data_IF_299161241674
#
_entry.id   IF_299161241674
#
_cell.length_a   1.000
_cell.length_b   1.000
_cell.length_c   1.000
_cell.angle_alpha   90.00
_cell.angle_beta   90.00
_cell.angle_gamma   90.00
#
_symmetry.space_group_name_H-M   'P 1'
#
loop_
_entity.id
_entity.type
_entity.pdbx_description
1 polymer ?
#
# COMPACT_ATOMS: atom_id res chain seq x y z
N UNK A 1 -15.81 -23.20 -2.23
CA UNK A 1 -15.32 -22.17 -1.10
C UNK A 1 -14.17 -21.26 -1.95
N UNK A 2 -14.27 -19.84 -1.64
CA UNK A 2 -12.86 -19.29 -2.46
C UNK A 2 -11.94 -19.10 -1.78
N UNK A 3 -10.96 -19.28 -2.56
CA UNK A 3 -8.88 -19.59 -2.23
C UNK A 3 -9.00 -18.44 -1.48
N UNK A 4 -8.47 -17.42 -2.92
CA UNK A 4 -7.77 -16.12 -2.92
C UNK A 4 -8.70 -14.99 -1.39
N UNK A 5 -7.70 -14.74 -1.18
CA UNK A 5 -7.93 -13.74 0.54
C UNK A 5 -8.49 -12.72 -0.22
N UNK A 6 -9.42 -11.73 0.96
CA UNK A 6 -9.86 -10.50 0.68
C UNK A 6 -9.24 -9.37 1.63
N UNK A 7 -8.72 -8.61 1.42
CA UNK A 7 -8.31 -7.35 2.17
C UNK A 7 -8.97 -6.36 2.35
N UNK A 8 -9.35 -5.54 3.40
CA UNK A 8 -10.21 -4.29 3.47
C UNK A 8 -9.23 -3.62 4.38
N UNK A 9 -9.34 -2.31 3.94
CA UNK A 9 -8.93 -1.55 4.66
C UNK A 9 -10.33 -0.50 5.50
N UNK A 10 -9.92 -0.36 6.76
CA UNK A 10 -10.95 0.24 7.63
C UNK A 10 -10.68 1.90 7.70
N UNK A 11 -12.06 2.72 7.88
CA UNK A 11 -11.93 4.03 8.16
C UNK A 11 -13.44 4.59 8.51
N UNK A 12 -13.20 5.73 8.09
CA UNK A 12 -14.83 6.10 8.47
C UNK A 12 -15.78 5.27 7.90
N UNK A 13 -16.28 4.77 6.64
CA UNK A 13 -16.98 3.98 6.15
C UNK A 13 -17.16 2.58 6.80
N UNK A 14 -16.16 2.33 7.61
CA UNK A 14 -16.04 0.65 7.95
C UNK A 14 -15.90 0.90 9.94
N UNK A 15 -16.11 1.55 10.19
CA UNK A 15 -15.85 2.06 11.75
C UNK A 15 -16.27 1.58 13.10
N UNK A 16 -17.83 1.48 12.25
CA UNK A 16 -18.94 0.93 13.35
C UNK A 16 -18.98 -0.77 13.69
N UNK A 17 -19.24 -0.94 14.47
CA UNK A 17 -19.48 -2.95 14.62
C UNK A 17 -20.06 -3.49 13.35
N UNK A 18 -21.32 -3.17 13.41
CA UNK A 18 -22.25 -3.46 11.92
C UNK A 18 -21.53 -3.15 10.74
N UNK A 19 -20.75 -2.35 10.32
CA UNK A 19 -20.34 -2.20 9.55
C UNK A 19 -19.46 -3.00 9.02
N UNK A 20 -18.64 -3.43 10.12
CA UNK A 20 -17.34 -4.04 9.84
C UNK A 20 -17.62 -5.48 9.97
N UNK A 21 -18.85 -6.03 11.05
CA UNK A 21 -19.47 -7.26 10.75
C UNK A 21 -19.95 -7.51 9.54
N UNK A 22 -20.73 -6.58 8.55
CA UNK A 22 -21.20 -6.33 7.41
C UNK A 22 -19.90 -6.74 6.35
N UNK A 23 -19.11 -6.08 6.58
CA UNK A 23 -17.58 -6.69 5.79
C UNK A 23 -16.95 -8.20 5.78
N UNK A 24 -17.12 -7.99 7.51
CA UNK A 24 -16.84 -9.75 7.62
C UNK A 24 -17.37 -10.94 6.43
N UNK A 25 -18.83 -10.71 6.92
CA UNK A 25 -19.94 -11.53 6.51
C UNK A 25 -19.47 -11.74 4.96
N UNK A 26 -19.84 -10.76 3.95
CA UNK A 26 -19.23 -10.68 2.96
C UNK A 26 -18.55 -11.43 2.05
N UNK A 27 -17.15 -10.98 3.71
CA UNK A 27 -15.90 -12.44 3.37
C UNK A 27 -14.12 -11.51 3.41
N UNK A 28 -14.48 -10.39 4.04
CA UNK A 28 -12.88 -10.08 4.41
C UNK A 28 -12.41 -11.10 5.58
N UNK A 29 -10.76 -11.33 5.06
CA UNK A 29 -10.38 -12.25 5.65
C UNK A 29 -9.35 -11.72 6.65
N UNK A 30 -8.70 -10.07 5.75
CA UNK A 30 -7.76 -9.34 6.62
C UNK A 30 -8.00 -7.28 6.95
N UNK A 31 -8.53 -7.21 7.87
CA UNK A 31 -8.50 -6.14 8.24
C UNK A 31 -7.53 -5.41 8.21
N UNK A 32 -7.12 -4.13 7.43
CA UNK A 32 -6.26 -3.38 7.38
C UNK A 32 -6.42 -1.71 8.06
N UNK A 33 -5.64 -1.71 8.92
CA UNK A 33 -5.40 -0.21 9.91
C UNK A 33 -4.21 0.66 8.69
N UNK A 34 -4.53 1.54 8.53
CA UNK A 34 -3.68 2.75 7.81
C UNK A 34 -3.81 3.62 8.82
N UNK A 35 -2.10 3.95 9.41
CA UNK A 35 -1.63 4.66 10.52
C UNK A 35 -1.02 5.58 9.75
N UNK A 36 -1.04 6.41 8.07
CA UNK A 36 -1.25 7.41 7.65
C UNK A 36 -2.26 8.42 7.84
N UNK A 37 -3.66 7.82 8.67
CA UNK A 37 -4.85 8.50 9.19
C UNK A 37 -5.22 8.02 10.58
N UNK A 38 -5.95 8.98 11.47
CA UNK A 38 -6.76 8.30 12.43
C UNK A 38 -5.47 8.92 13.55
N UNK A 39 -5.55 8.56 14.76
CA UNK A 39 -5.63 8.61 15.62
C UNK A 39 -5.65 6.78 16.73
N UNK A 40 -4.20 6.80 17.28
CA UNK A 40 -4.55 5.21 18.27
C UNK A 40 -5.72 4.47 18.81
N UNK A 41 -6.51 5.87 19.44
CA UNK A 41 -7.63 5.74 19.87
C UNK A 41 -8.63 5.17 19.34
N UNK A 42 -8.58 5.74 18.31
CA UNK A 42 -9.63 4.93 16.81
C UNK A 42 -9.44 4.66 16.44
N UNK A 43 -8.27 3.60 16.32
CA UNK A 43 -7.92 2.01 15.00
C UNK A 43 -8.20 1.56 16.96
N UNK A 44 -7.97 1.67 17.83
CA UNK A 44 -8.14 0.61 19.20
C UNK A 44 -9.59 0.23 19.01
N UNK A 45 -10.38 1.39 18.85
CA UNK A 45 -11.91 0.89 18.87
C UNK A 45 -12.64 0.20 17.75
N UNK A 46 -11.79 0.48 16.46
CA UNK A 46 -12.02 -0.20 15.02
C UNK A 46 -11.52 -1.81 15.74
N UNK A 47 -10.51 -2.19 16.38
CA UNK A 47 -9.83 -3.10 16.85
C UNK A 47 -10.50 -3.79 17.44
N UNK A 48 -11.09 -3.46 18.24
CA UNK A 48 -12.09 -4.45 19.55
C UNK A 48 -13.29 -4.45 18.80
N UNK A 49 -13.80 -4.07 17.68
CA UNK A 49 -14.93 -4.01 16.68
C UNK A 49 -14.65 -5.18 15.64
N UNK A 50 -13.38 -5.42 15.05
CA UNK A 50 -13.09 -6.48 14.19
C UNK A 50 -12.84 -8.01 15.25
N UNK A 51 -12.21 -8.11 16.14
CA UNK A 51 -12.06 -9.28 17.07
C UNK A 51 -13.53 -9.51 17.83
N UNK A 52 -14.10 -8.62 18.00
CA UNK A 52 -15.80 -8.96 18.07
C UNK A 52 -16.77 -9.24 17.32
N UNK A 53 -16.11 -8.79 16.24
CA UNK A 53 -17.23 -9.50 14.78
C UNK A 53 -16.60 -10.76 14.23
N UNK A 54 -15.18 -10.87 14.41
CA UNK A 54 -14.97 -11.87 13.86
C UNK A 54 -15.03 -13.23 14.84
N UNK A 55 -14.80 -13.07 16.21
CA UNK A 55 -15.69 -14.27 17.10
C UNK A 55 -17.44 -14.62 16.79
N UNK A 56 -18.23 -13.44 16.67
CA UNK A 56 -19.75 -13.66 16.37
C UNK A 56 -19.63 -14.04 14.94
N UNK A 57 -18.86 -14.33 14.67
CA UNK A 57 -18.85 -14.98 13.08
C UNK A 57 -18.10 -16.01 12.71
N UNK A 58 -17.53 -16.92 13.74
CA UNK A 58 -16.84 -17.76 13.78
C UNK A 58 -15.69 -17.80 12.55
N UNK A 59 -15.73 -16.65 12.04
CA UNK A 59 -14.32 -16.66 10.78
C UNK A 59 -13.33 -15.98 11.28
N UNK A 60 -11.91 -16.47 11.18
CA UNK A 60 -10.40 -16.24 11.55
C UNK A 60 -10.27 -14.34 10.24
N UNK A 61 -10.35 -13.58 10.91
CA UNK A 61 -9.72 -12.54 10.69
C UNK A 61 -8.77 -11.54 11.03
N UNK A 62 -7.55 -11.40 10.06
CA UNK A 62 -6.30 -11.18 10.71
C UNK A 62 -6.68 -9.54 11.08
N UNK A 63 -5.49 -8.68 11.67
CA UNK A 63 -5.52 -7.81 11.74
C UNK A 63 -3.90 -7.01 11.34
N UNK A 64 -4.06 -6.29 9.96
CA UNK A 64 -2.61 -5.63 10.03
C UNK A 64 -2.80 -3.97 10.03
N UNK A 65 -1.60 -3.87 10.42
CA UNK A 65 -1.28 -2.54 10.93
C UNK A 65 -0.29 -2.26 9.78
N UNK A 66 -1.06 -0.54 9.10
CA UNK A 66 -0.04 -0.59 7.87
C UNK A 66 0.97 0.70 8.44
N UNK A 67 2.01 0.42 8.80
CA UNK A 67 2.90 1.85 8.92
C UNK A 67 3.07 2.67 7.67
N UNK A 68 2.75 4.33 7.75
CA UNK A 68 3.17 5.04 6.99
C UNK A 68 4.51 5.45 6.38
N UNK A 69 5.67 5.00 6.64
CA UNK A 69 6.77 5.18 6.29
C UNK A 69 7.51 6.75 6.22
N UNK A 70 8.45 7.44 5.31
CA UNK A 70 8.94 8.62 5.18
C UNK A 70 8.13 9.58 4.07
N UNK A 71 6.75 9.08 4.05
CA UNK A 71 5.69 9.74 3.26
C UNK A 71 6.01 11.20 3.15
N UNK A 72 6.75 11.47 2.37
CA UNK A 72 7.09 13.62 2.43
C UNK A 72 5.70 13.84 1.54
N UNK A 73 5.69 15.41 2.41
CA UNK A 73 4.64 16.00 2.20
C UNK A 73 4.71 17.91 2.55
N UNK A 74 3.74 17.99 1.70
CA UNK A 74 3.34 20.08 1.62
C UNK A 74 2.81 20.26 2.93
N UNK A 75 3.08 21.21 3.83
CA UNK A 75 2.78 22.01 4.93
C UNK A 75 1.05 22.37 4.92
N UNK A 76 0.89 22.79 5.95
CA UNK A 76 -0.61 23.95 5.52
C UNK A 76 -0.78 24.85 4.80
N UNK A 77 -1.87 25.57 3.93
CA UNK A 77 -1.81 26.62 3.68
C UNK A 77 -3.09 27.04 3.72
N UNK A 78 -3.11 28.77 3.86
CA UNK A 78 -3.71 29.65 4.05
C UNK A 78 -5.15 30.14 3.40
N UNK A 79 -5.62 30.37 3.78
CA UNK A 79 -6.88 30.44 2.29
C UNK A 79 -7.11 29.30 1.50
N UNK A 80 -6.82 27.97 1.86
CA UNK A 80 -7.82 26.95 1.25
C UNK A 80 -6.81 26.30 -0.12
N UNK A 81 -7.62 24.93 -0.74
CA UNK A 81 -6.86 24.74 -2.21
C UNK A 81 -6.26 25.84 -2.61
N UNK A 82 -5.00 26.02 -3.24
CA UNK A 82 -4.69 27.01 -4.79
C UNK A 82 -4.85 25.91 -6.14
N UNK A 83 -4.96 25.93 -7.16
CA UNK A 83 -4.86 26.14 -8.29
C UNK A 83 -3.91 27.11 -9.05
N UNK A 84 -2.92 25.72 -9.26
CA UNK A 84 -1.85 26.13 -10.14
C UNK A 84 -1.72 26.06 -11.57
N UNK A 85 -1.48 26.88 -12.32
CA UNK A 85 -1.77 26.81 -13.78
C UNK A 85 -0.43 26.42 -14.36
N UNK A 86 -0.17 25.70 -15.66
CA UNK A 86 0.55 25.29 -16.32
C UNK A 86 2.20 26.77 -16.94
N UNK A 87 3.33 26.67 -16.69
CA UNK A 87 4.33 27.71 -16.38
C UNK A 87 4.16 28.46 -15.37
N UNK A 88 3.51 27.94 -14.48
CA UNK A 88 3.66 29.12 -13.21
C UNK A 88 4.65 28.74 -12.35
N UNK A 89 5.25 29.44 -11.47
CA UNK A 89 6.99 29.44 -10.57
C UNK A 89 5.82 28.98 -9.20
N UNK A 90 6.23 28.00 -8.81
CA UNK A 90 5.78 27.05 -6.98
C UNK A 90 7.28 26.96 -6.55
N UNK A 91 7.46 27.06 -5.25
CA UNK A 91 8.75 27.31 -4.37
C UNK A 91 8.23 26.17 -3.38
N UNK A 92 9.00 25.11 -2.98
CA UNK A 92 9.11 24.20 -1.98
C UNK A 92 10.24 24.69 -1.10
N UNK A 93 9.72 25.08 0.54
CA UNK A 93 11.03 25.46 1.40
C UNK A 93 10.61 24.28 2.41
N UNK A 94 11.77 23.97 2.86
CA UNK A 94 12.13 23.95 4.39
C UNK A 94 12.10 24.46 5.82
N UNK A 95 11.89 25.80 5.22
CA UNK A 95 10.94 26.81 6.41
C UNK A 95 9.47 26.32 6.87
N UNK A 96 9.77 26.88 7.82
CA UNK A 96 8.23 26.27 8.67
C UNK A 96 7.74 27.60 8.41
N UNK A 97 7.01 28.14 7.20
CA UNK A 97 5.86 29.01 6.77
C UNK A 97 4.66 27.85 6.53
N UNK A 98 3.47 28.94 6.79
CA UNK A 98 2.37 28.92 6.43
C UNK A 98 2.20 28.91 4.36
N UNK A 99 1.79 28.00 4.02
CA UNK A 99 2.05 28.64 2.38
C UNK A 99 1.00 29.33 1.54
N UNK A 100 1.18 29.79 0.80
CA UNK A 100 0.33 30.13 -0.20
C UNK A 100 0.22 29.94 -1.86
N UNK A 101 -0.32 30.43 -2.74
CA UNK A 101 -0.40 30.04 -4.52
C UNK A 101 1.33 29.92 -4.49
N UNK A 102 2.45 30.93 -3.92
CA UNK A 102 3.61 30.99 -4.81
C UNK A 102 4.77 30.07 -4.29
N UNK A 103 4.30 29.39 -2.62
CA UNK A 103 5.51 28.70 -2.12
C UNK A 103 4.62 28.16 -0.87
N UNK A 104 5.06 26.72 -0.28
CA UNK A 104 4.58 25.93 0.76
C UNK A 104 5.96 25.45 1.27
N UNK A 105 5.78 24.82 2.62
CA UNK A 105 6.54 23.83 3.26
C UNK A 105 6.87 23.07 2.77
N UNK A 106 7.75 21.44 3.33
CA UNK A 106 7.76 20.58 3.38
C UNK A 106 7.99 19.50 4.74
N UNK A 107 7.40 18.48 4.67
CA UNK A 107 8.07 17.68 5.64
C UNK A 107 9.31 16.95 5.74
N UNK A 108 9.85 16.81 4.39
CA UNK A 108 11.13 16.61 4.09
C UNK A 108 12.10 17.57 3.93
N UNK A 109 13.21 17.84 5.20
CA UNK A 109 14.18 19.02 5.47
C UNK A 109 14.85 18.96 4.39
N UNK A 110 15.56 17.31 3.99
CA UNK A 110 16.41 17.19 2.69
C UNK A 110 16.34 16.87 1.39
N UNK A 111 14.82 17.77 1.69
CA UNK A 111 14.63 18.09 -0.42
C UNK A 111 15.67 19.10 -0.88
N UNK A 112 16.01 20.08 -0.74
CA UNK A 112 16.53 20.99 -1.73
C UNK A 112 18.50 20.38 -2.01
N UNK A 113 18.81 19.45 -1.05
CA UNK A 113 19.92 18.73 -1.12
C UNK A 113 20.06 17.84 -1.83
N UNK A 114 18.63 16.81 -1.99
CA UNK A 114 18.36 15.71 -2.82
C UNK A 114 18.22 15.99 -4.10
N UNK A 115 17.74 16.72 -4.55
CA UNK A 115 17.23 17.75 -5.80
C UNK A 115 17.97 18.10 -6.81
N UNK A 116 17.82 18.38 -8.22
CA UNK A 116 18.91 19.33 -9.12
C UNK A 116 17.70 20.01 -9.99
N UNK A 117 18.57 20.59 -10.68
CA UNK A 117 17.42 21.33 -11.83
C UNK A 117 17.08 19.77 -12.80
N UNK A 118 16.21 19.92 -13.24
CA UNK A 118 15.67 18.89 -14.00
C UNK A 118 14.70 17.87 -13.57
N UNK A 119 14.80 17.82 -12.37
CA UNK A 119 14.47 16.88 -11.59
C UNK A 119 12.67 16.85 -11.63
N UNK A 120 11.74 15.99 -11.61
CA UNK A 120 10.52 15.98 -11.53
C UNK A 120 10.16 15.84 -10.13
N UNK A 121 8.79 16.69 -9.94
CA UNK A 121 8.29 16.56 -8.33
C UNK A 121 6.92 16.16 -9.02
N UNK A 122 6.20 15.44 -8.05
CA UNK A 122 4.74 15.02 -8.39
C UNK A 122 4.20 15.62 -6.83
N UNK A 123 3.15 15.88 -7.04
CA UNK A 123 2.59 16.14 -6.05
C UNK A 123 0.78 15.28 -6.03
N UNK A 124 0.32 15.48 -4.88
CA UNK A 124 -1.26 14.40 -5.15
C UNK A 124 -0.98 12.99 -5.86
N UNK A 125 -0.33 12.45 -5.86
CA UNK A 125 0.17 11.10 -6.28
C UNK A 125 -0.07 11.37 -8.48
N UNK A 126 0.68 12.29 -8.28
CA UNK A 126 1.14 12.97 -9.65
C UNK A 126 -0.16 13.56 -10.00
N UNK A 127 -1.07 14.41 -9.38
CA UNK A 127 -2.35 15.03 -10.48
C UNK A 127 -1.58 16.46 -10.64
N UNK A 128 -0.74 17.03 -10.13
CA UNK A 128 0.30 18.17 -10.55
C UNK A 128 1.81 17.39 -10.26
N UNK A 129 2.01 18.40 -11.64
CA UNK A 129 4.02 17.95 -12.02
C UNK A 129 4.63 19.74 -11.92
N UNK A 130 5.20 19.39 -11.11
CA UNK A 130 6.43 20.37 -11.39
C UNK A 130 7.92 19.80 -11.39
N UNK A 131 8.35 20.62 -12.26
CA UNK A 131 10.31 20.23 -12.93
C UNK A 131 10.79 21.62 -12.26
N UNK A 132 12.25 20.73 -11.60
CA UNK A 132 12.80 21.83 -10.58
C UNK A 132 13.59 22.62 -11.49
N UNK A 133 13.70 23.92 -11.33
CA UNK A 133 14.67 24.79 -12.35
C UNK A 133 15.66 25.31 -11.77
N UNK A 134 15.85 25.31 -10.06
CA UNK A 134 16.77 25.67 -9.07
C UNK A 134 16.70 25.13 -7.89
N UNK A 135 17.84 25.40 -7.06
CA UNK A 135 17.69 25.04 -5.15
C UNK A 135 18.98 26.29 -4.54
N UNK A 136 18.58 26.15 -3.73
CA UNK A 136 19.45 27.30 -3.07
C UNK A 136 19.87 27.07 -1.44
N UNK A 137 20.02 25.04 -1.15
CA UNK A 137 20.00 24.39 -0.09
C UNK A 137 18.61 24.70 1.11
N UNK A 138 17.79 25.54 0.82
CA UNK A 138 16.71 25.59 2.16
C UNK A 138 14.91 25.81 0.96
N UNK A 139 15.31 26.25 -0.30
CA UNK A 139 13.76 26.35 -1.40
C UNK A 139 14.19 25.48 -2.75
N UNK A 140 13.00 25.04 -2.95
CA UNK A 140 13.48 24.22 -4.56
C UNK A 140 12.61 25.04 -5.00
N UNK A 141 12.91 26.17 -6.70
CA UNK A 141 12.16 26.69 -6.96
C UNK A 141 11.82 25.72 -8.26
N UNK A 142 10.51 25.54 -8.74
CA UNK A 142 9.62 25.02 -9.89
C UNK A 142 8.66 25.68 -10.93
N UNK A 143 8.87 24.74 -12.03
CA UNK A 143 7.54 25.05 -12.43
C UNK A 143 7.11 23.94 -13.01
N UNK A 144 5.51 24.59 -12.85
CA UNK A 144 4.32 23.27 -13.28
C UNK A 144 4.81 23.29 -14.38
N UNK A 145 4.37 21.86 -14.80
CA UNK A 145 3.33 21.05 -15.79
C UNK A 145 2.50 20.70 -16.37
N UNK A 146 2.19 20.17 -14.80
CA UNK A 146 0.83 19.67 -15.19
C UNK A 146 -0.09 20.78 -14.05
N UNK A 147 -1.09 21.36 -14.65
CA UNK A 147 -1.81 22.16 -13.79
C UNK A 147 -2.99 21.39 -13.00
N UNK A 148 -3.47 21.89 -11.79
CA UNK A 148 -3.62 20.98 -10.41
C UNK A 148 -4.03 22.00 -9.16
N UNK A 149 -4.64 21.45 -8.36
CA UNK A 149 -4.75 21.85 -6.61
C UNK A 149 -3.56 21.51 -5.67
N UNK A 150 -2.82 22.52 -5.85
CA UNK A 150 -2.33 22.64 -3.87
C UNK A 150 -3.00 22.02 -2.63
N UNK A 151 -2.71 21.37 -1.80
CA UNK A 151 -3.77 21.58 -0.99
C UNK A 151 -2.78 20.78 0.19
N UNK A 152 -3.48 20.98 1.70
CA UNK A 152 -3.02 20.85 2.82
C UNK A 152 -2.24 19.31 3.34
N UNK A 153 -1.10 19.06 3.33
CA UNK A 153 -0.60 17.65 3.66
C UNK A 153 -0.57 17.11 2.29
N UNK A 154 -0.47 17.58 1.35
CA UNK A 154 -0.68 16.09 -0.13
C UNK A 154 0.51 15.96 -0.49
N UNK A 155 0.68 14.57 -0.57
CA UNK A 155 2.04 14.17 -0.52
C UNK A 155 2.57 14.37 -1.78
N UNK A 156 4.43 14.08 -1.29
CA UNK A 156 5.38 14.89 -3.01
C UNK A 156 5.84 13.28 -3.33
N UNK A 157 5.91 13.03 -4.24
CA UNK A 157 6.62 12.02 -4.93
C UNK A 157 7.91 12.40 -5.61
N UNK A 158 9.07 11.48 -5.63
CA UNK A 158 10.50 12.33 -6.34
C UNK A 158 11.36 10.98 -7.08
N UNK A 159 10.02 10.66 -8.66
CA UNK A 159 10.55 9.69 -9.15
C UNK A 159 11.59 9.91 -10.15
N UNK A 160 13.08 9.17 -9.46
CA UNK A 160 14.07 9.02 -10.14
C UNK A 160 15.26 9.59 -9.24
N UNK A 161 14.96 10.25 -8.10
CA UNK A 161 15.76 11.01 -7.10
C UNK A 161 16.06 10.08 -6.01
N UNK A 162 17.01 9.76 -5.28
CA UNK A 162 17.66 9.11 -4.51
C UNK A 162 17.57 9.71 -3.25
N UNK A 163 16.13 9.44 -2.34
CA UNK A 163 15.97 10.03 -1.24
C UNK A 163 16.64 9.84 -0.19
N UNK A 164 17.18 10.67 0.68
CA UNK A 164 17.86 10.19 1.79
C UNK A 164 17.23 9.97 2.84
N UNK A 165 16.40 9.06 3.21
CA UNK A 165 15.31 8.85 4.44
C UNK A 165 15.56 7.79 5.16
N UNK A 166 15.26 7.06 6.35
CA UNK A 166 15.29 5.87 7.17
C UNK A 166 13.69 5.10 6.42
N UNK A 167 14.31 4.19 6.69
CA UNK A 167 13.01 3.72 6.30
C UNK A 167 11.55 3.73 7.51
N UNK A 168 11.95 3.86 8.58
CA UNK A 168 11.09 3.87 9.27
C UNK A 168 10.98 5.53 10.20
N UNK A 169 10.37 6.36 10.01
CA UNK A 169 10.17 7.75 10.91
C UNK A 169 9.83 7.36 12.44
N UNK A 170 10.36 8.40 13.01
CA UNK A 170 9.91 8.67 14.31
C UNK A 170 8.31 8.37 14.92
N UNK A 171 7.14 8.38 14.06
CA UNK A 171 6.02 7.92 14.17
C UNK A 171 5.78 6.56 13.86
N UNK A 172 6.65 6.59 12.62
CA UNK A 172 6.43 4.45 12.35
C UNK A 172 7.20 3.70 13.66
N UNK A 173 8.21 3.97 14.13
CA UNK A 173 8.66 3.37 15.11
C UNK A 173 7.53 3.72 16.54
N UNK A 174 6.97 4.55 16.86
CA UNK A 174 6.04 5.31 17.55
C UNK A 174 4.62 4.29 17.68
N UNK A 175 3.88 3.92 15.93
CA UNK A 175 3.16 3.65 15.42
C UNK A 175 3.12 1.65 15.79
N UNK A 176 4.56 1.46 15.48
CA UNK A 176 4.89 -0.03 15.15
C UNK A 176 4.77 -0.88 16.91
N UNK A 177 5.94 -0.39 18.09
CA UNK A 177 5.30 -0.56 19.17
C UNK A 177 3.63 -0.33 19.34
N UNK A 178 3.04 0.58 19.48
CA UNK A 178 1.55 0.55 19.74
C UNK A 178 1.25 -0.55 18.87
N UNK A 179 1.14 -0.89 17.78
CA UNK A 179 0.72 -1.83 16.98
C UNK A 179 0.92 -3.43 17.31
N UNK A 180 2.23 -3.97 18.11
CA UNK A 180 2.61 -4.72 18.64
C UNK A 180 1.46 -5.07 19.65
N UNK A 181 1.60 -3.86 20.59
CA UNK A 181 1.18 -3.93 22.08
C UNK A 181 -0.46 -4.19 21.39
N UNK A 182 -1.36 -3.57 20.66
CA UNK A 182 -2.84 -3.87 20.62
C UNK A 182 -2.62 -5.71 20.36
N UNK A 183 -2.13 -6.29 19.64
CA UNK A 183 -2.28 -7.45 19.25
C UNK A 183 -1.93 -7.67 17.45
N UNK A 184 -1.98 -6.79 16.77
CA UNK A 184 -2.16 -6.86 15.29
C UNK A 184 -1.21 -8.11 15.16
N UNK A 185 -1.69 -8.96 13.96
CA UNK A 185 -1.31 -10.27 13.59
C UNK A 185 -0.39 -9.82 12.47
N UNK A 186 0.00 -9.01 11.53
CA UNK A 186 0.47 -8.34 10.92
C UNK A 186 0.97 -7.05 11.09
N UNK A 187 2.47 -6.72 10.67
CA UNK A 187 3.32 -5.24 9.96
C UNK A 187 3.46 -4.88 8.67
N UNK A 188 2.45 -4.38 8.07
CA UNK A 188 3.38 -3.68 6.78
C UNK A 188 3.96 -2.78 7.08
N UNK A 189 5.44 -2.48 6.05
CA UNK A 189 6.23 -1.14 6.14
C UNK A 189 6.36 -0.54 4.46
N UNK A 190 6.12 0.42 4.67
CA UNK A 190 5.62 1.45 3.05
C UNK A 190 7.46 1.97 3.06
N UNK A 191 7.75 2.21 1.45
CA UNK A 191 8.74 2.71 1.15
C UNK A 191 10.02 1.59 1.19
N UNK A 192 9.42 0.70 1.15
CA UNK A 192 10.85 -0.84 1.19
C UNK A 192 11.32 -0.09 -0.41
N UNK A 193 13.31 0.05 0.18
CA UNK A 193 14.13 -0.01 -1.26
C UNK A 193 14.83 -1.07 -1.05
N UNK A 194 15.24 -1.58 -0.38
CA UNK A 194 16.11 -2.91 -0.10
C UNK A 194 15.77 -3.76 0.74
N UNK A 195 16.31 -5.11 1.51
CA UNK A 195 16.33 -5.60 2.51
C UNK A 195 16.49 -5.41 3.84
N UNK A 196 17.21 -4.39 4.39
CA UNK A 196 18.01 -4.32 5.47
C UNK A 196 17.04 -3.40 5.87
N UNK A 197 16.04 -2.51 5.20
CA UNK A 197 14.79 -2.10 5.70
C UNK A 197 13.91 -2.63 7.24
N UNK A 198 13.75 -4.11 6.83
CA UNK A 198 13.32 -4.78 7.87
C UNK A 198 14.26 -4.85 8.98
N UNK A 199 15.50 -4.57 9.44
CA UNK A 199 16.66 -4.59 10.50
C UNK A 199 16.06 -3.82 11.05
N UNK A 200 15.30 -2.73 11.35
CA UNK A 200 15.14 -1.40 12.27
C UNK A 200 13.60 -2.10 12.41
N UNK A 201 12.79 -2.62 12.27
CA UNK A 201 11.45 -3.57 12.57
C UNK A 201 11.48 -4.27 13.54
N UNK A 202 12.24 -5.31 12.99
CA UNK A 202 13.34 -6.30 13.70
C UNK A 202 13.64 -6.43 14.91
N UNK A 203 14.60 -4.70 15.41
CA UNK A 203 15.00 -4.27 16.63
C UNK A 203 14.04 -3.83 17.61
N UNK A 204 13.23 -3.30 16.96
CA UNK A 204 11.97 -2.80 17.94
C UNK A 204 11.08 -3.70 18.05
N UNK A 205 10.89 -4.77 17.65
CA UNK A 205 9.94 -6.00 17.42
C UNK A 205 11.05 -7.06 19.22
N UNK A 206 11.81 -6.88 19.02
CA UNK A 206 13.15 -7.50 19.95
C UNK A 206 12.95 -6.59 21.28
N UNK A 207 12.99 -5.80 21.23
CA UNK A 207 13.21 -4.90 22.48
C UNK A 207 11.20 -4.82 23.05
N UNK A 208 10.37 -5.13 22.31
CA UNK A 208 8.94 -5.26 22.75
C UNK A 208 9.09 -6.64 23.15
N UNK A 209 9.67 -7.76 22.83
CA UNK A 209 9.49 -9.32 23.04
C UNK A 209 8.32 -9.72 21.82
N UNK A 210 8.16 -8.94 21.16
CA UNK A 210 6.86 -9.56 19.48
C UNK A 210 7.45 -8.90 18.80
N UNK A 211 7.85 -10.90 18.08
CA UNK A 211 7.83 -10.80 16.70
C UNK A 211 6.58 -11.01 15.79
N UNK A 212 6.21 -10.02 14.60
CA UNK A 212 4.93 -10.76 13.94
C UNK A 212 5.46 -10.82 12.46
N UNK A 213 5.11 -11.35 11.97
CA UNK A 213 5.21 -11.39 10.23
C UNK A 213 5.17 -9.56 9.39
N UNK A 214 6.12 -9.48 9.24
CA UNK A 214 6.44 -8.11 8.11
C UNK A 214 5.82 -8.39 6.40
N UNK A 215 5.24 -7.17 6.38
CA UNK A 215 5.11 -7.08 4.48
C UNK A 215 6.01 -6.15 4.19
N UNK A 216 6.48 -6.41 3.05
CA UNK A 216 7.28 -5.44 2.19
C UNK A 216 6.04 -4.65 1.23
N UNK A 217 6.03 -3.23 1.57
CA UNK A 217 5.52 -2.98 -0.22
C UNK A 217 6.07 -2.34 -0.85
N UNK A 218 5.82 -2.56 -2.08
CA UNK A 218 6.75 -2.82 -3.25
C UNK A 218 6.06 -1.48 -4.02
N UNK A 219 6.74 -0.59 -3.65
CA UNK A 219 5.89 1.03 -4.14
C UNK A 219 6.91 1.96 -4.76
N UNK A 220 8.80 1.15 -4.57
CA UNK A 220 9.68 2.11 -5.25
C UNK A 220 10.46 1.37 -6.06
N UNK A 221 11.01 2.50 -7.31
CA UNK A 221 11.91 1.25 -8.01
C UNK A 221 12.96 0.61 -7.40
N UNK A 222 13.38 1.13 -6.59
CA UNK A 222 14.88 0.18 -5.99
C UNK A 222 14.34 -0.80 -4.94
N UNK A 223 12.67 -1.07 -5.04
CA UNK A 223 12.18 -2.17 -4.48
C UNK A 223 12.32 -3.05 -5.64
N UNK A 224 11.48 -2.47 -6.84
CA UNK A 224 11.92 -3.72 -8.04
C UNK A 224 13.45 -4.22 -8.52
N UNK A 225 14.01 -3.52 -8.61
CA UNK A 225 15.56 -3.80 -8.50
C UNK A 225 15.88 -5.00 -7.41
N UNK A 226 15.40 -4.81 -6.36
CA UNK A 226 16.05 -5.42 -5.38
C UNK A 226 14.99 -6.82 -4.77
N UNK A 227 13.67 -6.68 -5.54
CA UNK A 227 12.68 -7.74 -5.05
C UNK A 227 13.00 -8.98 -4.87
N UNK A 228 14.00 -9.67 -5.07
CA UNK A 228 14.16 -10.94 -4.90
C UNK A 228 15.01 -11.21 -3.44
N UNK A 229 16.16 -10.19 -3.29
CA UNK A 229 16.52 -10.32 -1.93
C UNK A 229 15.49 -9.85 -0.50
N UNK A 230 14.24 -8.38 -1.11
CA UNK A 230 13.23 -8.05 -0.17
C UNK A 230 12.40 -9.41 -0.27
N UNK A 231 11.97 -10.34 -1.28
CA UNK A 231 11.16 -11.71 -0.59
C UNK A 231 11.93 -12.43 -0.08
N UNK A 232 13.05 -12.35 0.11
CA UNK A 232 14.19 -13.23 1.08
C UNK A 232 13.69 -13.08 2.60
N UNK A 233 14.23 -11.41 2.24
CA UNK A 233 13.92 -11.39 4.08
C UNK A 233 12.27 -10.83 4.91
N UNK A 234 11.43 -10.39 3.48
CA UNK A 234 10.61 -10.26 4.53
C UNK A 234 9.67 -11.64 4.48
N UNK A 235 8.79 -11.23 5.19
CA UNK A 235 7.56 -12.59 5.50
C UNK A 235 6.49 -12.81 3.89
N UNK A 236 6.44 -11.21 3.65
CA UNK A 236 5.33 -11.62 2.57
C UNK A 236 5.98 -10.23 1.83
N UNK A 237 5.03 -9.90 0.33
CA UNK A 237 5.05 -8.73 -0.23
C UNK A 237 3.60 -8.03 -0.41
N UNK A 238 3.30 -6.82 -0.76
CA UNK A 238 2.32 -6.19 -1.40
C UNK A 238 2.76 -5.17 -2.51
N UNK A 239 2.15 -5.44 -3.49
CA UNK A 239 2.67 -4.58 -5.28
C UNK A 239 1.63 -3.25 -4.67
N UNK A 240 1.84 -2.71 -4.27
CA UNK A 240 1.47 -1.08 -4.05
C UNK A 240 0.73 0.03 -5.28
N UNK A 241 0.36 -0.47 -6.23
CA UNK A 241 -0.17 -0.16 -7.46
C UNK A 241 0.05 1.40 -7.71
N UNK A 242 -0.42 2.06 -6.52
CA UNK A 242 -0.74 2.91 -6.87
C UNK A 242 0.10 4.12 -6.28
N UNK A 243 1.19 4.38 -5.67
CA UNK A 243 2.76 4.66 -5.36
C UNK A 243 3.55 4.10 -6.33
N UNK A 244 3.29 2.63 -7.17
CA UNK A 244 4.42 2.23 -7.27
C UNK A 244 3.90 3.16 -8.67
N UNK A 245 3.04 3.59 -9.82
CA UNK A 245 2.89 3.93 -10.64
C UNK A 245 2.34 5.20 -10.72
N UNK A 246 3.15 6.03 -9.45
CA UNK A 246 3.93 6.98 -9.89
C UNK A 246 4.94 7.39 -9.90
N UNK A 247 5.94 6.34 -9.43
CA UNK A 247 7.08 6.41 -9.30
C UNK A 247 8.18 5.63 -10.45
N UNK A 248 6.81 4.88 -10.95
CA UNK A 248 7.43 4.11 -12.28
C UNK A 248 6.52 4.60 -13.06
N UNK A 249 7.12 4.76 -14.71
CA UNK A 249 6.24 4.72 -15.97
C UNK A 249 4.82 3.43 -15.63
N UNK A 250 3.70 4.33 -15.69
CA UNK A 250 2.55 3.37 -15.49
C UNK A 250 2.30 2.18 -16.31
N UNK A 251 2.56 2.07 -17.30
CA UNK A 251 2.55 0.83 -18.82
C UNK A 251 3.63 -0.18 -18.17
N UNK A 252 4.33 0.25 -17.38
CA UNK A 252 5.45 -1.06 -16.39
C UNK A 252 5.22 -2.27 -15.56
N UNK A 253 4.14 -0.81 -14.74
CA UNK A 253 3.47 -1.47 -13.31
C UNK A 253 2.63 -3.00 -13.64
N UNK A 254 2.24 -3.03 -14.54
CA UNK A 254 1.46 -4.81 -15.32
C UNK A 254 2.17 -5.87 -14.91
N UNK A 255 3.75 -5.21 -15.84
CA UNK A 255 4.27 -6.32 -15.86
C UNK A 255 5.40 -6.93 -14.34
N UNK A 256 5.89 -5.71 -13.57
CA UNK A 256 6.34 -5.62 -12.12
C UNK A 256 5.47 -6.54 -11.25
N UNK A 257 4.30 -6.26 -11.40
CA UNK A 257 3.15 -6.92 -10.38
C UNK A 257 3.42 -8.60 -10.89
N UNK A 258 3.49 -8.68 -12.35
CA UNK A 258 3.39 -10.36 -12.65
C UNK A 258 4.99 -11.12 -11.90
N UNK A 259 5.95 -10.39 -12.63
CA UNK A 259 7.40 -10.77 -11.72
C UNK A 259 7.33 -10.55 -10.16
N UNK A 260 6.61 -9.80 -9.62
CA UNK A 260 6.67 -9.76 -8.05
C UNK A 260 5.75 -11.04 -7.67
N UNK A 261 4.81 -11.41 -7.93
CA UNK A 261 3.82 -12.55 -7.63
C UNK A 261 4.21 -13.97 -7.79
N UNK A 262 4.83 -13.70 -9.12
CA UNK A 262 5.50 -14.93 -9.67
C UNK A 262 6.61 -15.82 -8.70
N UNK A 263 7.49 -14.39 -8.28
CA UNK A 263 8.75 -14.49 -7.00
C UNK A 263 8.21 -14.81 -5.94
N UNK A 264 7.47 -14.63 -5.13
CA UNK A 264 6.90 -14.32 -4.16
C UNK A 264 6.06 -16.24 -4.13
N UNK A 265 5.67 -16.44 -5.13
CA UNK A 265 4.96 -17.61 -4.83
C UNK A 265 5.96 -18.91 -5.10
N UNK A 266 7.41 -18.68 -5.95
CA UNK A 266 8.18 -19.56 -5.76
C UNK A 266 9.48 -19.39 -4.29
N UNK A 267 9.03 -18.42 -4.12
CA UNK A 267 9.55 -18.46 -2.56
C UNK A 267 8.80 -18.71 -1.29
N UNK A 268 7.22 -19.28 -2.06
CA UNK A 268 6.13 -19.47 -0.69
C UNK A 268 6.33 -18.69 0.81
N UNK A 269 6.41 -17.18 -0.22
CA UNK A 269 6.30 -16.23 0.73
C UNK A 269 4.62 -15.39 0.35
N UNK A 270 3.54 -15.23 0.92
CA UNK A 270 2.32 -14.36 0.43
C UNK A 270 2.64 -12.95 0.00
N UNK A 271 1.63 -12.84 -1.29
CA UNK A 271 1.83 -11.08 -1.98
C UNK A 271 0.31 -10.93 -1.50
N UNK A 272 0.37 -10.10 -1.73
CA UNK A 272 -1.18 -9.32 -2.03
C UNK A 272 -0.94 -7.76 -3.28
N UNK A 273 -2.05 -7.80 -3.70
CA UNK A 273 -2.10 -7.06 -4.87
C UNK A 273 -3.31 -5.64 -4.37
N UNK A 274 -2.48 -4.78 -4.26
CA UNK A 274 -3.44 -3.37 -3.55
C UNK A 274 -3.26 -2.48 -4.82
N UNK A 275 -4.44 -1.59 -4.28
CA UNK A 275 -4.88 0.30 -4.59
C UNK A 275 -5.52 -0.35 -5.91
N UNK A 276 -6.48 0.71 -6.28
CA UNK A 276 -7.42 0.67 -7.47
C UNK A 276 -7.79 -0.41 -7.87
N UNK A 277 -8.40 -1.69 -7.25
CA UNK A 277 -8.80 -2.96 -8.03
C UNK A 277 -10.13 -2.34 -8.59
N UNK A 278 -11.05 -1.80 -7.45
CA UNK A 278 -12.56 -1.65 -7.57
C UNK A 278 -12.75 0.01 -7.32
N UNK A 279 -11.79 0.74 -7.83
CA UNK A 279 -11.82 2.20 -7.38
C UNK A 279 -13.12 2.81 -7.52
N UNK A 280 -14.14 2.85 -8.78
CA UNK A 280 -15.16 3.28 -9.34
C UNK A 280 -16.29 3.53 -8.22
N UNK A 281 -15.88 1.85 -7.45
CA UNK A 281 -16.90 1.70 -6.13
C UNK A 281 -16.90 2.41 -4.87
N UNK A 282 -15.89 3.66 -5.10
CA UNK A 282 -15.88 4.56 -3.66
C UNK A 282 -17.18 5.21 -3.85
N UNK A 283 -17.86 5.79 -4.80
CA UNK A 283 -19.11 6.32 -5.53
C UNK A 283 -20.10 5.56 -6.43
N UNK A 284 -20.13 4.51 -6.75
CA UNK A 284 -20.47 4.05 -7.57
C UNK A 284 -20.71 2.52 -6.93
N UNK A 285 -22.43 1.59 -7.45
CA UNK A 285 -22.62 0.72 -6.65
C UNK A 285 -22.07 -0.55 -7.65
N UNK A 286 -21.31 0.10 -8.66
CA UNK A 286 -21.10 -1.36 -9.00
C UNK A 286 -19.52 -0.92 -10.12
N UNK A 287 -18.62 -1.23 -10.51
CA UNK A 287 -17.20 -1.61 -10.84
C UNK A 287 -17.25 -1.39 -12.25
N UNK A 288 -16.19 -0.53 -12.84
CA UNK A 288 -15.97 -1.09 -14.64
C UNK A 288 -15.81 -2.11 -14.92
N UNK A 289 -16.08 -2.34 -16.43
CA UNK A 289 -15.47 -3.75 -16.84
C UNK A 289 -14.22 -3.75 -16.57
N UNK A 290 -12.96 -2.64 -16.82
CA UNK A 290 -11.70 -2.74 -16.56
C UNK A 290 -11.19 -2.73 -15.32
N UNK A 291 -12.03 -2.96 -14.25
CA UNK A 291 -11.60 -3.29 -12.79
C UNK A 291 -12.42 -4.43 -12.57
N UNK A 292 -13.14 -4.81 -13.02
CA UNK A 292 -13.10 -6.62 -13.18
C UNK A 292 -12.32 -7.33 -13.29
N UNK A 293 -11.59 -6.75 -14.65
CA UNK A 293 -10.89 -7.08 -15.40
C UNK A 293 -9.45 -7.38 -14.93
N UNK A 294 -9.27 -6.13 -14.02
CA UNK A 294 -8.07 -6.19 -13.75
C UNK A 294 -7.87 -6.94 -11.81
N UNK A 295 -8.83 -7.30 -11.48
CA UNK A 295 -9.06 -8.16 -9.75
C UNK A 295 -9.41 -9.77 -10.60
N UNK A 296 -9.78 -9.91 -11.58
CA UNK A 296 -9.54 -10.97 -12.24
C UNK A 296 -8.11 -11.56 -12.53
N UNK A 297 -6.93 -10.68 -13.52
CA UNK A 297 -5.87 -10.90 -13.77
C UNK A 297 -5.22 -10.72 -12.53
N UNK A 298 -5.33 -10.03 -11.63
CA UNK A 298 -4.61 -10.14 -10.35
C UNK A 298 -4.76 -11.68 -9.82
N UNK A 299 -6.17 -12.15 -9.73
CA UNK A 299 -6.22 -13.54 -9.41
C UNK A 299 -5.44 -14.58 -9.78
N UNK A 300 -5.60 -14.33 -11.48
CA UNK A 300 -4.97 -15.37 -12.95
C UNK A 300 -3.35 -15.45 -12.54
N UNK A 301 -3.13 -14.45 -12.14
CA UNK A 301 -1.54 -13.90 -12.09
C UNK A 301 -0.99 -15.02 -11.33
N UNK A 302 -2.05 -15.25 -9.80
CA UNK A 302 -1.93 -16.41 -8.48
C UNK A 302 -1.38 -15.47 -7.37
N UNK A 303 -1.68 -14.39 -7.10
CA UNK A 303 -1.86 -13.24 -6.05
C UNK A 303 -2.72 -14.21 -4.61
N UNK A 304 -2.07 -14.59 -3.77
CA UNK A 304 -2.89 -15.04 -2.37
C UNK A 304 -3.82 -14.20 -1.88
N UNK A 305 -3.70 -12.64 -1.97
CA UNK A 305 -4.79 -11.99 -1.70
C UNK A 305 -4.94 -10.59 -2.37
N UNK A 306 -6.34 -10.12 -2.94
CA UNK A 306 -6.30 -8.60 -3.21
C UNK A 306 -7.17 -7.75 -2.49
N UNK A 307 -6.50 -6.27 -2.27
CA UNK A 307 -6.63 -5.49 -0.73
C UNK A 307 -7.60 -4.64 -1.94
N UNK A 308 -8.93 -3.91 -0.87
CA UNK A 308 -9.42 -3.05 -1.27
C UNK A 308 -9.14 -1.66 -0.17
N UNK A 309 -9.18 -0.70 -0.53
CA UNK A 309 -8.59 0.92 0.15
C UNK A 309 -9.79 1.57 0.51
N UNK A 310 -9.48 2.97 -0.63
CA UNK A 310 -10.47 3.74 -0.78
C UNK A 310 -12.33 3.75 -0.70
N UNK A 311 -12.11 2.50 -1.14
CA UNK A 311 -13.23 1.18 -1.20
C UNK A 311 -14.22 0.88 0.08
N UNK A 312 -13.34 0.58 0.38
CA UNK A 312 -13.95 0.20 2.15
C UNK A 312 -13.97 1.44 3.17
N UNK A 313 -13.11 1.74 2.62
CA UNK A 313 -12.53 3.05 4.53
C UNK A 313 -12.99 4.26 4.09
N UNK A 314 -13.31 4.85 2.85
CA UNK A 314 -14.23 5.94 2.78
C UNK A 314 -15.33 6.02 1.58
N UNK A 315 -15.68 4.88 1.14
CA UNK A 315 -16.23 4.67 -0.03
C UNK A 315 -18.09 4.36 0.70
N UNK A 316 -18.99 4.50 -0.52
CA UNK A 316 -20.76 4.72 0.05
C UNK A 316 -20.92 3.06 -0.29
N UNK A 317 -20.07 2.17 -0.46
CA UNK A 317 -20.55 1.07 -0.70
C UNK A 317 -19.42 0.01 -0.60
N UNK A 318 -19.24 -0.26 1.17
CA UNK A 318 -18.33 -0.70 1.37
C UNK A 318 -18.19 -2.47 1.26
N UNK A 319 -19.88 -2.56 1.90
CA UNK A 319 -20.46 -4.04 1.97
C UNK A 319 -20.26 -4.78 0.80
N UNK A 320 -21.04 -3.94 0.20
CA UNK A 320 -21.29 -4.41 -1.79
C UNK A 320 -20.07 -4.64 -2.93
N UNK A 321 -19.15 -3.53 -1.97
CA UNK A 321 -17.50 -3.98 -2.75
C UNK A 321 -17.00 -5.15 -2.37
N UNK A 322 -16.74 -5.21 -0.93
CA UNK A 322 -16.21 -7.16 -0.43
C UNK A 322 -17.33 -7.89 -1.73
N UNK A 323 -18.84 -7.31 -1.64
CA UNK A 323 -19.29 -8.74 -2.23
C UNK A 323 -19.34 -8.92 -3.22
N UNK A 324 -18.76 -8.29 -4.09
CA UNK A 324 -18.41 -7.71 -5.66
C UNK A 324 -17.28 -8.46 -6.02
N UNK A 325 -16.00 -8.35 -4.97
CA UNK A 325 -14.88 -8.79 -4.91
C UNK A 325 -14.76 -10.09 -4.86
N UNK A 326 -15.42 -11.02 -3.76
CA UNK A 326 -16.16 -11.59 -4.03
C UNK A 326 -16.27 -12.59 -4.85
N UNK A 327 -17.58 -12.33 -5.27
CA UNK A 327 -18.15 -12.89 -6.81
C UNK A 327 -16.63 -13.14 -7.96
N UNK A 328 -15.91 -11.65 -8.11
CA UNK A 328 -15.23 -11.91 -9.39
C UNK A 328 -14.08 -12.78 -9.00
N UNK A 329 -13.19 -13.07 -7.52
CA UNK A 329 -12.58 -14.14 -7.36
C UNK A 329 -13.38 -15.80 -7.31
N UNK A 330 -14.55 -16.06 -7.18
CA UNK A 330 -15.01 -17.23 -6.93
C UNK A 330 -15.32 -17.50 -8.90
N UNK A 331 -15.55 -16.60 -9.33
CA UNK A 331 -15.86 -17.04 -10.75
C UNK A 331 -14.51 -16.80 -11.64
N UNK A 332 -13.55 -16.61 -11.07
CA UNK A 332 -12.53 -16.52 -11.69
C UNK A 332 -11.92 -17.88 -11.32
N UNK A 333 -12.05 -18.21 -10.20
CA UNK A 333 -11.51 -19.82 -9.55
C UNK A 333 -12.31 -20.73 -10.51
N UNK A 334 -13.61 -20.39 -10.15
CA UNK A 334 -14.30 -21.72 -10.87
C UNK A 334 -14.19 -21.70 -12.21
N UNK A 335 -13.88 -20.66 -13.34
CA UNK A 335 -13.40 -20.75 -14.52
C UNK A 335 -12.37 -20.78 -14.80
N UNK A 336 -11.08 -20.52 -14.52
CA UNK A 336 -9.73 -19.64 -14.76
C UNK A 336 -8.71 -20.60 -14.34
N UNK A 337 -9.01 -21.26 -13.04
CA UNK A 337 -7.77 -21.08 -12.04
C UNK A 337 -6.74 -22.08 -12.57
N UNK A 338 -6.94 -23.04 -13.70
CA UNK A 338 -6.03 -23.99 -14.69
C UNK A 338 -5.07 -22.91 -15.52
N UNK A 339 -5.17 -21.54 -15.47
CA UNK A 339 -4.54 -20.32 -16.54
C UNK A 339 -3.39 -19.24 -15.08
N UNK A 340 -3.68 -20.29 -13.80
CA UNK A 340 -2.12 -19.71 -13.57
C UNK A 340 -0.99 -20.47 -13.73
N UNK A 341 -0.11 -19.22 -13.44
CA UNK A 341 1.44 -20.05 -14.49
C UNK A 341 1.98 -21.06 -13.27
N UNK A 342 2.13 -22.13 -13.67
CA UNK A 342 3.50 -23.13 -12.66
C UNK A 342 4.24 -22.36 -12.20
N UNK A 343 4.49 -23.00 -11.11
CA UNK A 343 6.10 -22.78 -10.87
C UNK A 343 7.27 -22.74 -11.40
N UNK A 344 7.51 -23.49 -12.47
CA UNK A 344 8.35 -24.06 -13.37
C UNK A 344 9.65 -24.37 -12.57
N UNK A 345 9.24 -24.88 -11.02
CA UNK A 345 11.05 -24.97 -10.40
C UNK A 345 10.59 -26.20 -9.48
N UNK A 346 11.81 -27.01 -9.04
CA UNK A 346 11.23 -28.23 -8.08
C UNK A 346 11.75 -28.19 -6.62
N UNK A 347 11.16 -27.92 -5.43
CA UNK A 347 11.20 -27.61 -3.91
C UNK A 347 12.72 -28.32 -4.08
N UNK A 348 13.73 -27.90 -3.34
CA UNK A 348 14.64 -27.85 -2.91
C UNK A 348 15.10 -28.08 -1.34
N UNK A 349 13.75 -27.61 -0.91
CA UNK A 349 14.28 -27.80 0.96
C UNK A 349 12.74 -28.88 1.24
N UNK A 350 13.27 -29.43 2.21
CA UNK A 350 12.76 -30.79 3.00
C UNK A 350 10.54 -30.65 3.18
N UNK A 351 10.26 -29.11 3.38
CA UNK A 351 9.42 -28.89 3.40
C UNK A 351 8.68 -28.75 2.08
N UNK A 352 9.03 -28.15 1.04
CA UNK A 352 8.96 -27.84 -0.37
C UNK A 352 8.63 -29.51 -0.44
N UNK A 353 9.85 -30.14 -0.55
CA UNK A 353 9.65 -31.54 -1.33
C UNK A 353 8.68 -32.47 -0.69
N UNK A 354 8.25 -32.54 0.54
CA UNK A 354 6.73 -33.22 1.13
C UNK A 354 5.61 -32.86 0.35
N UNK A 355 5.15 -31.10 0.49
CA UNK A 355 4.23 -30.70 0.04
C UNK A 355 3.99 -31.06 -1.57
N UNK A 356 5.25 -30.80 -2.36
CA UNK A 356 4.74 -31.02 -3.86
C UNK A 356 4.21 -32.64 -4.10
N UNK A 357 4.94 -33.70 -3.23
CA UNK A 357 4.98 -34.84 -3.16
C UNK A 357 3.07 -35.03 -2.99
N UNK A 358 2.62 -34.39 -1.44
CA UNK A 358 1.54 -34.79 -0.93
C UNK A 358 0.32 -34.37 -2.12
N UNK A 359 0.70 -32.95 -2.46
CA UNK A 359 -0.38 -32.11 -3.79
C UNK A 359 -0.23 -33.24 -4.81
N UNK A 360 0.88 -33.66 -5.47
CA UNK A 360 0.99 -35.19 -6.96
C UNK A 360 -0.05 -36.35 -6.29
N UNK A 361 -0.03 -36.65 -4.57
CA UNK A 361 -0.71 -37.83 -4.10
C UNK A 361 -2.08 -37.00 -4.42
N UNK A 362 -2.47 -36.47 -3.96
CA UNK A 362 -3.99 -35.80 -4.06
C UNK A 362 -4.65 -35.26 -4.98
N UNK A 363 -3.86 -35.39 -6.45
CA UNK A 363 -4.01 -34.94 -7.88
C UNK A 363 -4.30 -36.46 -8.44
N UNK A 364 -3.89 -37.42 -7.94
CA UNK A 364 -4.12 -38.76 -8.48
C UNK A 364 -5.51 -39.71 -7.65
#
# INVERSE_FOLDING_TARGET
>A
MRRAKIVATLGPATSTYETIRGIIDAGVDVARMNLSHGSHDVHEAIYHHVRKAAEDSGRAVAVMVDLQGPKIRLGKFDGGPFDLAVGDTFVITTEDIVGNREICSTTFKGLPLDVKPGDPLLIDDGKVSLRVVETDGVRVTTTVEVAGPVSNNKGINLPGVAVNVPALSDKDEADLRWGLRLGADYIALSFVRDAKDIVRVHEIMDEEGIRLPVIAKIEKPQAVDHLEEIVDAFDAIMVARGDLGVELPLEAVPIVQKEAVEISRRWAKPVIVATQVLESMITSPRPTRAEASDCANAVLDGTDAVMLSGETSVGEYPVLTVETMARIIESTEDHGLQRIPALGSKPRTQGGAITLAAAEVADF
#
